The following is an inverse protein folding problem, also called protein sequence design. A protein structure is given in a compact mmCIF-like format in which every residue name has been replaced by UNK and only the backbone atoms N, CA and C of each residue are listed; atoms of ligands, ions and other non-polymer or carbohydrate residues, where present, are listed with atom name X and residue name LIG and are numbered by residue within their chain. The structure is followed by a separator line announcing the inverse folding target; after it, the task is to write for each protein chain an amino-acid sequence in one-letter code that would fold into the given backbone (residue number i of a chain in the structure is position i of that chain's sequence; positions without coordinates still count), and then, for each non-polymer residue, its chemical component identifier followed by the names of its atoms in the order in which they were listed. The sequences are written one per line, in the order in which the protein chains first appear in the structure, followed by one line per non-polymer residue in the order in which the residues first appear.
data_IF_631731557129
#
_entry.id   IF_631731557129
#
_cell.length_a   1.000
_cell.length_b   1.000
_cell.length_c   1.000
_cell.angle_alpha   90.00
_cell.angle_beta   90.00
_cell.angle_gamma   90.00
#
_symmetry.space_group_name_H-M   'P 1'
#
loop_
_entity.id
_entity.type
_entity.pdbx_description
1 polymer ?
#
# COMPACT_ATOMS: atom_id res chain seq x y z
N UNK A 1 12.81 8.84 -39.95
CA UNK A 1 11.74 8.10 -38.33
C UNK A 1 11.25 7.22 -39.47
N UNK A 2 10.76 5.63 -39.17
CA UNK A 2 10.12 4.97 -39.81
C UNK A 2 8.73 4.41 -39.25
N UNK A 3 7.75 5.27 -39.64
CA UNK A 3 6.23 4.77 -39.32
C UNK A 3 5.60 3.53 -39.62
N UNK A 4 5.42 2.49 -38.54
CA UNK A 4 4.68 1.75 -38.66
C UNK A 4 3.34 1.55 -39.17
N UNK A 5 2.39 0.66 -39.35
CA UNK A 5 1.10 0.73 -39.33
C UNK A 5 0.36 0.84 -38.59
N UNK A 6 -0.58 1.13 -37.54
CA UNK A 6 -1.37 0.71 -36.38
C UNK A 6 -2.09 -0.50 -36.30
N UNK A 7 -1.76 -1.42 -35.75
CA UNK A 7 -2.82 -2.39 -35.88
C UNK A 7 -4.13 -2.20 -35.15
N UNK A 8 -4.53 -1.36 -34.53
CA UNK A 8 -6.02 -0.84 -34.10
C UNK A 8 -6.72 -0.04 -35.38
N UNK A 9 -5.84 0.92 -35.93
CA UNK A 9 -6.75 1.81 -36.56
C UNK A 9 -6.53 1.96 -38.46
N UNK A 10 -5.53 1.09 -38.78
CA UNK A 10 -4.55 0.93 -39.54
C UNK A 10 -3.44 2.14 -40.51
N UNK A 11 -4.01 3.30 -39.40
CA UNK A 11 -3.42 4.27 -39.88
C UNK A 11 -1.50 3.97 -39.64
N UNK A 12 -0.58 5.24 -40.10
CA UNK A 12 0.66 5.03 -39.68
C UNK A 12 1.14 5.64 -38.18
N UNK A 13 1.30 5.11 -37.89
CA UNK A 13 1.78 5.77 -36.21
C UNK A 13 2.09 4.32 -35.22
N UNK A 14 2.49 4.45 -34.22
CA UNK A 14 3.41 3.30 -33.11
C UNK A 14 2.02 3.15 -32.73
N UNK A 15 0.91 1.85 -32.98
CA UNK A 15 -0.24 1.28 -32.25
C UNK A 15 -0.08 1.70 -31.00
N UNK A 16 0.68 1.69 -29.70
CA UNK A 16 0.97 2.17 -28.21
C UNK A 16 0.54 3.49 -27.93
N UNK A 17 0.51 4.11 -29.17
CA UNK A 17 -0.25 5.78 -29.08
C UNK A 17 -1.52 5.89 -29.42
N UNK A 18 -2.27 4.80 -30.20
CA UNK A 18 -3.44 4.93 -31.08
C UNK A 18 -5.10 5.27 -30.08
N UNK A 19 -5.44 6.62 -30.12
CA UNK A 19 -6.61 7.01 -29.14
C UNK A 19 -7.87 6.09 -29.72
N UNK A 20 -7.58 5.10 -30.25
CA UNK A 20 -9.09 4.44 -30.58
C UNK A 20 -8.92 3.08 -29.99
N UNK A 21 -8.17 3.01 -29.20
CA UNK A 21 -7.84 1.53 -28.18
C UNK A 21 -9.22 2.03 -27.06
N UNK A 22 -9.66 3.35 -26.85
CA UNK A 22 -10.68 3.18 -25.93
C UNK A 22 -11.96 2.89 -25.92
N UNK A 23 -12.22 3.59 -27.39
CA UNK A 23 -14.01 3.23 -27.61
C UNK A 23 -14.07 1.56 -27.56
N UNK A 24 -13.48 0.77 -28.20
CA UNK A 24 -14.42 -0.87 -27.94
C UNK A 24 -14.69 -1.32 -26.25
N UNK A 25 -13.87 -0.51 -25.51
CA UNK A 25 -13.96 -1.35 -24.25
C UNK A 25 -14.98 -0.60 -23.20
N UNK A 26 -16.17 0.29 -24.00
CA UNK A 26 -17.06 0.91 -23.50
C UNK A 26 -18.44 -0.22 -23.58
N UNK A 27 -18.49 -0.97 -24.51
CA UNK A 27 -19.70 -2.12 -25.28
C UNK A 27 -20.03 -3.37 -24.44
N UNK A 28 -18.62 -3.73 -23.54
CA UNK A 28 -18.38 -5.41 -22.89
C UNK A 28 -18.92 -5.93 -21.16
N UNK A 29 -19.03 -4.60 -20.61
CA UNK A 29 -19.29 -4.50 -19.22
C UNK A 29 -20.20 -4.56 -18.68
N UNK A 30 -21.46 -5.48 -18.78
CA UNK A 30 -22.72 -5.27 -18.02
C UNK A 30 -22.68 -7.20 -17.21
N UNK A 31 -21.62 -7.63 -17.34
CA UNK A 31 -21.66 -9.51 -16.17
C UNK A 31 -21.75 -8.38 -15.12
N UNK A 32 -22.19 -8.94 -13.91
CA UNK A 32 -21.95 -8.95 -13.12
C UNK A 32 -21.01 -9.72 -12.43
N UNK A 33 -19.75 -9.87 -12.88
CA UNK A 33 -18.64 -10.54 -11.72
C UNK A 33 -18.77 -10.50 -10.67
N UNK A 34 -18.10 -11.96 -10.01
CA UNK A 34 -17.65 -12.08 -8.65
C UNK A 34 -16.54 -11.41 -8.32
N UNK A 35 -16.35 -10.29 -7.86
CA UNK A 35 -15.10 -10.14 -7.17
C UNK A 35 -14.10 -10.67 -6.61
N UNK A 36 -12.88 -11.66 -7.13
CA UNK A 36 -12.36 -12.51 -6.14
C UNK A 36 -11.65 -11.69 -5.44
N UNK A 37 -11.14 -12.07 -4.31
CA UNK A 37 -10.28 -11.59 -3.28
C UNK A 37 -8.62 -10.68 -4.20
N UNK A 38 -8.43 -9.67 -4.75
CA UNK A 38 -7.44 -9.29 -5.19
C UNK A 38 -6.01 -9.42 -4.37
N UNK A 39 -4.78 -9.80 -4.15
CA UNK A 39 -3.97 -9.81 -3.69
C UNK A 39 -2.67 -8.68 -4.28
N UNK A 40 -2.11 -7.86 -3.81
CA UNK A 40 -1.05 -7.14 -4.49
C UNK A 40 0.36 -7.72 -3.89
N UNK A 41 0.98 -8.34 -4.88
CA UNK A 41 1.92 -9.98 -4.64
C UNK A 41 3.53 -8.68 -4.71
N UNK A 42 3.96 -8.68 -3.80
CA UNK A 42 5.21 -7.89 -3.50
C UNK A 42 6.47 -8.51 -3.56
N UNK A 43 6.65 -9.06 -4.85
CA UNK A 43 7.62 -10.14 -4.94
C UNK A 43 8.97 -9.68 -6.04
N UNK A 44 10.10 -9.65 -5.79
CA UNK A 44 10.93 -9.33 -6.70
C UNK A 44 12.08 -10.41 -6.71
N UNK A 45 11.91 -10.62 -8.26
CA UNK A 45 12.70 -12.16 -8.82
C UNK A 45 14.06 -11.59 -9.67
N UNK A 46 14.93 -11.65 -9.43
CA UNK A 46 15.90 -11.61 -10.17
C UNK A 46 16.03 -13.05 -10.93
N UNK A 47 16.68 -12.86 -12.36
CA UNK A 47 17.42 -14.14 -13.52
C UNK A 47 18.39 -14.82 -12.25
N UNK A 48 19.11 -14.49 -11.98
CA UNK A 48 20.54 -14.62 -11.14
C UNK A 48 20.73 -15.20 -10.05
N UNK A 49 19.83 -14.57 -8.91
CA UNK A 49 19.92 -14.95 -7.33
C UNK A 49 17.81 -16.00 -7.66
N UNK A 50 18.23 -17.24 -7.30
CA UNK A 50 17.17 -18.41 -6.80
C UNK A 50 16.50 -17.88 -5.76
N UNK A 51 16.60 -17.03 -4.88
CA UNK A 51 16.03 -16.59 -3.90
C UNK A 51 14.58 -15.64 -3.87
N UNK A 52 13.82 -15.50 -3.74
CA UNK A 52 12.74 -14.44 -3.98
C UNK A 52 12.36 -13.85 -2.83
N UNK A 53 13.31 -12.59 -3.10
CA UNK A 53 12.79 -10.78 -2.68
C UNK A 53 11.60 -10.45 -1.90
N UNK A 54 10.84 -10.20 -1.16
CA UNK A 54 10.10 -9.77 -0.94
C UNK A 54 9.99 -8.22 -0.50
N UNK A 55 8.73 -7.19 -0.67
CA UNK A 55 8.91 -6.05 -0.37
C UNK A 55 7.98 -5.73 0.97
N UNK A 56 8.01 -5.18 1.76
CA UNK A 56 7.27 -4.66 3.08
C UNK A 56 7.13 -3.34 2.99
N UNK A 57 5.81 -3.10 2.53
CA UNK A 57 5.07 -2.20 2.86
C UNK A 57 5.32 -1.37 4.22
N UNK A 58 5.47 0.18 4.30
CA UNK A 58 5.38 0.76 5.76
C UNK A 58 3.69 0.53 6.48
N UNK A 59 3.60 0.06 7.91
CA UNK A 59 2.56 -0.62 7.92
C UNK A 59 2.35 -1.29 9.10
N UNK A 60 1.10 -0.50 10.09
CA UNK A 60 1.34 -1.57 11.78
C UNK A 60 -0.09 -1.81 11.85
N UNK A 61 -0.03 -2.93 12.82
CA UNK A 61 -1.47 -2.60 13.36
C UNK A 61 -1.80 -1.98 14.46
N UNK A 62 -2.64 -1.39 14.66
CA UNK A 62 -2.46 -0.19 15.93
C UNK A 62 -3.86 -0.20 16.81
N UNK A 63 -4.04 0.41 17.82
CA UNK A 63 -5.17 0.45 18.42
C UNK A 63 -5.85 1.73 17.87
N UNK A 64 -7.05 1.73 17.53
CA UNK A 64 -7.84 3.23 17.48
C UNK A 64 -9.29 3.08 18.10
N UNK A 65 -9.44 4.45 18.62
CA UNK A 65 -10.55 4.81 19.47
C UNK A 65 -11.18 6.05 18.91
N UNK A 66 -12.77 5.71 19.76
CA UNK A 66 -12.96 7.08 19.34
C UNK A 66 -13.38 7.94 19.96
N UNK A 67 -12.64 9.19 20.68
CA UNK A 67 -12.68 9.49 22.06
C UNK A 67 -13.77 10.25 22.54
N UNK A 68 -15.06 10.41 21.52
CA UNK A 68 -16.21 10.76 21.76
C UNK A 68 -17.34 9.93 22.48
N UNK A 69 -16.98 8.10 22.24
CA UNK A 69 -16.96 6.90 22.27
C UNK A 69 -15.94 5.62 22.63
N UNK A 70 -15.33 6.23 24.37
CA UNK A 70 -13.91 5.64 24.46
C UNK A 70 -13.99 4.68 25.13
N UNK A 71 -15.32 3.32 24.89
CA UNK A 71 -16.15 2.03 24.83
C UNK A 71 -15.82 1.66 23.64
N UNK A 72 -15.65 2.11 22.20
CA UNK A 72 -15.19 1.89 21.18
C UNK A 72 -14.04 1.89 20.82
N UNK A 73 -12.95 0.70 21.09
CA UNK A 73 -11.77 0.34 20.56
C UNK A 73 -11.62 -0.36 19.53
N UNK A 74 -10.78 -0.78 18.62
CA UNK A 74 -10.08 -1.40 17.59
C UNK A 74 -9.19 -1.47 17.24
N UNK A 75 -8.91 -2.39 16.95
CA UNK A 75 -7.52 -2.89 16.01
C UNK A 75 -7.71 -2.22 14.41
N UNK A 76 -6.52 -1.54 13.79
CA UNK A 76 -6.82 -1.21 12.42
C UNK A 76 -5.23 -1.25 11.82
N UNK A 77 -4.99 -1.81 10.59
CA UNK A 77 -4.22 -1.82 9.95
C UNK A 77 -3.94 -0.50 9.23
N UNK A 78 -2.57 0.25 9.56
CA UNK A 78 -2.49 1.78 8.97
C UNK A 78 -1.27 1.01 7.79
N UNK A 79 -1.61 2.02 6.83
CA UNK A 79 -0.60 1.78 5.69
C UNK A 79 -0.10 3.19 5.68
N UNK A 80 1.53 3.46 5.63
CA UNK A 80 2.05 4.65 5.93
C UNK A 80 2.30 5.23 4.48
N UNK A 81 1.74 5.80 3.93
CA UNK A 81 1.80 6.35 2.28
C UNK A 81 2.50 7.51 1.95
N UNK A 82 4.14 7.68 1.47
CA UNK A 82 4.60 8.69 1.21
C UNK A 82 3.73 9.74 -0.03
N UNK A 83 3.35 8.84 -0.38
CA UNK A 83 2.87 9.41 -2.29
C UNK A 83 1.72 10.17 -1.86
N UNK A 84 0.85 10.07 -0.71
CA UNK A 84 -0.58 10.37 -0.18
C UNK A 84 -0.57 11.91 0.11
N UNK A 85 -0.82 13.00 0.10
CA UNK A 85 -0.59 13.94 0.96
C UNK A 85 -1.95 13.99 1.96
N UNK A 86 -3.34 13.38 1.91
CA UNK A 86 -3.97 13.55 2.83
C UNK A 86 -4.43 11.78 3.35
N UNK A 87 -5.11 11.31 4.71
CA UNK A 87 -5.32 10.36 5.46
C UNK A 87 -6.56 10.16 5.17
N UNK A 88 -7.29 8.84 4.61
CA UNK A 88 -8.05 7.94 4.52
C UNK A 88 -8.78 6.71 5.20
N UNK A 89 -9.70 6.76 5.50
CA UNK A 89 -10.42 5.50 5.86
C UNK A 89 -11.43 4.73 5.15
N UNK A 90 -12.10 3.62 5.07
CA UNK A 90 -12.92 2.95 4.44
C UNK A 90 -14.35 3.39 5.64
N UNK A 91 -15.08 3.26 4.98
CA UNK A 91 -16.79 3.63 5.58
C UNK A 91 -16.80 2.68 6.31
N UNK A 92 -16.12 1.17 6.19
CA UNK A 92 -16.28 0.07 7.53
C UNK A 92 -15.82 0.35 8.66
N UNK A 93 -14.53 1.11 9.04
CA UNK A 93 -13.73 1.61 9.99
C UNK A 93 -14.64 2.91 10.82
N UNK A 94 -14.89 3.24 9.73
CA UNK A 94 -15.96 4.69 9.94
C UNK A 94 -17.02 4.10 10.90
N UNK A 95 -17.44 3.18 10.17
CA UNK A 95 -18.77 2.66 11.28
C UNK A 95 -18.37 2.20 12.12
N UNK A 96 -17.46 1.15 12.36
CA UNK A 96 -17.07 0.54 13.48
C UNK A 96 -16.86 1.13 14.81
N UNK A 97 -15.88 2.66 14.55
CA UNK A 97 -15.83 3.54 15.39
C UNK A 97 -16.56 4.36 15.80
N UNK A 98 -17.89 4.73 15.04
CA UNK A 98 -19.15 5.43 15.18
C UNK A 98 -18.60 7.00 14.65
N UNK A 99 -17.61 7.27 13.82
CA UNK A 99 -16.87 8.13 13.62
C UNK A 99 -17.81 9.45 13.74
N UNK A 100 -17.70 10.51 14.50
CA UNK A 100 -18.79 11.79 13.69
C UNK A 100 -18.00 12.43 12.57
N UNK A 101 -19.05 12.79 11.54
CA UNK A 101 -19.00 13.45 10.28
C UNK A 101 -18.70 14.96 10.50
N UNK A 102 -17.54 15.52 10.06
CA UNK A 102 -17.29 17.25 10.38
C UNK A 102 -17.37 17.94 9.37
N UNK A 103 -17.11 17.49 8.40
CA UNK A 103 -17.73 18.33 7.16
C UNK A 103 -17.67 17.01 5.63
N UNK A 104 -18.16 17.89 4.63
CA UNK A 104 -17.95 17.06 3.20
C UNK A 104 -17.57 18.28 2.60
N UNK A 105 -16.81 17.40 2.13
CA UNK A 105 -15.90 18.23 1.15
C UNK A 105 -15.42 17.43 -0.21
N UNK A 106 -15.25 18.40 -1.43
CA UNK A 106 -14.43 18.42 -2.68
C UNK A 106 -13.18 17.58 -2.86
N UNK A 107 -12.92 16.72 -2.80
CA UNK A 107 -11.13 16.42 -2.77
C UNK A 107 -10.97 15.92 -4.36
N UNK A 108 -9.80 16.89 -4.22
CA UNK A 108 -9.16 16.85 -6.02
C UNK A 108 -8.00 15.78 -5.61
N UNK A 109 -7.56 14.62 -6.59
CA UNK A 109 -6.83 13.73 -6.35
C UNK A 109 -6.09 13.36 -7.37
N UNK A 110 -4.92 13.90 -7.67
CA UNK A 110 -3.72 13.39 -9.27
C UNK A 110 -2.80 12.67 -8.41
N UNK A 111 -3.09 11.62 -9.44
CA UNK A 111 -1.74 10.55 -9.91
C UNK A 111 -0.66 10.52 -10.60
N UNK A 112 0.73 10.14 -10.42
CA UNK A 112 1.80 10.14 -10.68
C UNK A 112 0.80 9.97 -12.24
N UNK A 113 1.28 10.41 -13.72
CA UNK A 113 0.96 10.16 -14.48
C UNK A 113 -0.14 10.96 -15.30
N UNK A 114 -1.03 11.93 -14.64
CA UNK A 114 -2.20 12.41 -14.70
C UNK A 114 -1.87 13.60 -14.76
N UNK A 115 -2.71 14.22 -15.86
CA UNK A 115 -2.51 15.24 -16.42
C UNK A 115 -3.53 16.59 -15.77
N UNK A 116 -4.66 15.68 -15.03
CA UNK A 116 -5.71 16.41 -14.46
C UNK A 116 -5.98 15.34 -13.50
N UNK A 117 -6.54 16.50 -12.17
CA UNK A 117 -6.87 15.95 -10.87
C UNK A 117 -8.16 14.96 -11.31
N UNK A 118 -8.38 13.68 -10.18
CA UNK A 118 -9.60 13.73 -10.40
C UNK A 118 -10.64 14.37 -9.17
N UNK A 119 -11.97 14.43 -9.09
CA UNK A 119 -12.49 15.09 -7.85
C UNK A 119 -13.44 13.46 -7.67
N UNK A 120 -13.22 14.32 -6.06
CA UNK A 120 -14.20 13.22 -5.28
C UNK A 120 -14.83 13.46 -3.94
N UNK A 121 -16.17 13.38 -3.90
CA UNK A 121 -16.83 13.76 -2.82
C UNK A 121 -16.40 12.80 -1.27
N UNK A 122 -16.19 13.64 -0.21
CA UNK A 122 -15.86 12.58 0.85
C UNK A 122 -16.07 13.55 1.74
N UNK A 123 -16.40 12.89 2.77
CA UNK A 123 -16.67 13.03 4.20
C UNK A 123 -15.36 12.86 5.06
N UNK A 124 -15.10 14.05 5.60
CA UNK A 124 -13.78 14.49 6.98
C UNK A 124 -14.73 14.05 8.20
N UNK A 125 -13.63 13.32 8.71
CA UNK A 125 -13.89 12.73 10.57
C UNK A 125 -12.42 12.85 11.22
N UNK A 126 -12.52 12.48 12.33
CA UNK A 126 -11.61 12.62 13.35
C UNK A 126 -11.30 10.81 13.49
N UNK A 127 -9.73 10.08 13.75
CA UNK A 127 -9.77 8.92 14.38
C UNK A 127 -8.56 9.18 15.29
N UNK A 128 -8.83 8.83 15.81
CA UNK A 128 -7.92 8.68 17.32
C UNK A 128 -6.59 7.51 17.26
N UNK A 129 -6.02 7.41 16.94
CA UNK A 129 -4.80 6.07 17.26
C UNK A 129 -3.95 6.60 18.38
N UNK A 130 -3.94 5.10 19.52
CA UNK A 130 -3.06 5.32 20.66
C UNK A 130 -1.57 4.77 19.99
N UNK A 131 -0.89 5.46 20.70
CA UNK A 131 0.75 4.95 20.58
C UNK A 131 0.94 4.76 21.87
N UNK A 132 2.45 4.34 21.53
CA UNK A 132 3.59 3.46 22.54
C UNK A 132 3.21 4.60 24.00
N UNK A 133 2.86 4.59 24.90
CA UNK A 133 3.06 5.07 26.45
C UNK A 133 1.79 6.24 26.76
N UNK A 134 0.33 5.04 25.86
CA UNK A 134 -0.33 5.55 25.94
C UNK A 134 -1.61 7.08 25.80
N UNK A 135 -0.25 7.52 25.00
CA UNK A 135 -0.75 9.08 24.44
C UNK A 135 -1.71 8.62 23.03
N UNK A 136 -2.36 9.76 22.47
CA UNK A 136 -2.93 9.57 21.54
C UNK A 136 -2.61 10.72 20.14
N UNK A 137 -2.92 10.41 19.04
CA UNK A 137 -2.93 11.53 18.28
C UNK A 137 -4.12 11.33 17.33
N UNK A 138 -4.68 12.43 17.35
CA UNK A 138 -6.08 12.78 16.39
C UNK A 138 -5.52 13.09 15.18
N UNK A 139 -5.99 12.24 14.27
CA UNK A 139 -5.83 12.04 12.77
C UNK A 139 -7.25 12.40 11.99
N UNK A 140 -7.27 14.14 11.12
CA UNK A 140 -8.49 13.95 10.43
C UNK A 140 -8.35 13.06 8.92
N UNK A 141 -9.13 12.58 8.64
CA UNK A 141 -9.41 11.28 7.88
C UNK A 141 -10.60 12.05 6.91
N UNK A 142 -10.62 11.27 5.38
CA UNK A 142 -11.30 11.55 4.90
C UNK A 142 -12.06 9.94 4.55
N UNK A 143 -13.27 9.77 4.53
CA UNK A 143 -13.87 8.60 3.98
C UNK A 143 -14.46 8.36 2.98
N UNK A 144 -13.45 7.47 2.53
CA UNK A 144 -13.66 6.29 1.20
C UNK A 144 -14.12 5.53 1.19
N UNK A 145 -14.69 4.65 0.02
CA UNK A 145 -15.77 3.04 -0.15
C UNK A 145 -14.45 1.99 0.13
N UNK A 146 -13.26 2.60 -0.49
CA UNK A 146 -11.99 1.45 -0.91
C UNK A 146 -11.00 2.29 -0.90
N UNK A 147 -10.16 1.31 -0.03
CA UNK A 147 -8.79 2.13 -0.31
C UNK A 147 -7.65 1.43 -0.80
N UNK A 148 -7.11 -0.17 -0.69
CA UNK A 148 -6.46 -0.74 -1.21
C UNK A 148 -6.49 -2.67 -1.19
N UNK A 149 -5.93 -3.22 -2.53
CA UNK A 149 -6.25 -4.71 -2.10
C UNK A 149 -5.54 -5.12 -0.83
N UNK A 150 -5.69 -6.41 -0.21
CA UNK A 150 -4.83 -7.03 0.74
C UNK A 150 -3.75 -7.12 0.47
N UNK A 151 -2.86 -6.65 1.65
CA UNK A 151 -1.23 -6.48 1.78
C UNK A 151 -0.89 -7.58 2.65
N UNK A 152 0.56 -7.75 2.50
CA UNK A 152 0.82 -9.18 2.93
C UNK A 152 1.67 -8.99 4.20
N UNK A 153 0.33 -8.27 5.40
CA UNK A 153 1.05 -8.71 7.28
C UNK A 153 2.18 -9.62 7.54
N UNK A 154 3.11 -8.66 7.74
CA UNK A 154 4.20 -9.74 8.95
C UNK A 154 3.89 -8.93 10.39
N UNK A 155 3.95 -10.54 11.14
CA UNK A 155 3.47 -10.29 12.10
C UNK A 155 4.97 -9.80 13.38
N UNK A 156 5.39 -9.31 13.79
CA UNK A 156 6.15 -8.95 14.33
C UNK A 156 6.20 -8.16 15.81
N UNK A 157 6.41 -9.64 17.03
CA UNK A 157 6.77 -9.04 18.45
C UNK A 157 7.34 -8.51 18.81
N UNK A 158 7.46 -8.24 20.26
CA UNK A 158 8.92 -7.43 20.75
C UNK A 158 9.94 -8.47 20.86
N UNK A 159 8.96 -9.80 20.87
CA UNK A 159 10.22 -10.99 21.00
C UNK A 159 11.01 -11.14 19.96
N UNK A 160 10.41 -10.96 18.84
CA UNK A 160 10.78 -11.14 17.60
C UNK A 160 11.68 -10.40 17.32
N UNK A 161 11.63 -8.47 17.67
CA UNK A 161 12.56 -7.89 17.43
C UNK A 161 13.72 -8.08 18.59
N UNK A 162 13.50 -8.86 19.85
CA UNK A 162 15.30 -9.23 20.07
C UNK A 162 15.56 -9.85 19.50
N UNK A 163 14.72 -11.05 18.88
CA UNK A 163 15.72 -12.31 18.18
C UNK A 163 16.08 -11.71 16.64
N UNK A 164 15.82 -10.49 16.21
CA UNK A 164 16.09 -10.29 14.83
C UNK A 164 17.73 -9.31 15.03
N UNK A 165 17.57 -8.54 16.03
CA UNK A 165 19.02 -7.80 16.48
C UNK A 165 20.20 -9.11 16.90
N UNK A 166 19.74 -10.39 17.13
CA UNK A 166 20.82 -11.26 17.33
C UNK A 166 20.94 -12.50 16.41
N UNK A 167 19.89 -12.40 15.86
CA UNK A 167 20.21 -13.78 14.85
C UNK A 167 19.87 -13.09 13.38
N UNK A 168 19.45 -12.10 13.41
CA UNK A 168 19.04 -11.48 11.45
C UNK A 168 18.47 -12.55 10.70
N UNK A 169 17.63 -13.72 10.69
CA UNK A 169 16.98 -14.28 10.27
C UNK A 169 15.70 -13.90 10.88
N UNK A 170 14.96 -13.76 9.75
CA UNK A 170 13.00 -13.59 9.51
C UNK A 170 12.51 -14.72 9.54
N UNK A 171 12.98 -15.57 9.53
CA UNK A 171 12.48 -17.28 9.73
C UNK A 171 11.68 -17.54 10.92
N UNK A 172 10.45 -18.14 10.49
CA UNK A 172 9.24 -18.23 11.18
C UNK A 172 8.42 -17.19 11.87
N UNK A 173 8.56 -16.35 11.01
CA UNK A 173 7.22 -15.45 11.83
C UNK A 173 6.45 -15.55 10.17
N UNK A 174 5.46 -14.95 11.54
CA UNK A 174 4.28 -15.33 10.52
C UNK A 174 3.58 -14.28 9.92
N UNK A 175 2.71 -14.56 8.25
CA UNK A 175 2.12 -13.74 7.31
C UNK A 175 1.01 -13.85 7.47
N UNK A 176 0.24 -12.93 7.09
CA UNK A 176 -1.45 -12.78 6.74
C UNK A 176 -1.25 -12.04 5.74
N UNK A 177 -2.76 -12.15 5.10
CA UNK A 177 -3.05 -10.95 3.90
C UNK A 177 -4.22 -10.13 4.58
N UNK A 178 -4.30 -8.42 4.17
CA UNK A 178 -5.01 -7.73 5.39
C UNK A 178 -5.16 -6.65 4.38
N UNK A 179 -6.59 -6.23 4.27
CA UNK A 179 -6.71 -4.92 3.57
C UNK A 179 -6.44 -3.73 4.82
N UNK A 180 -5.71 -2.78 4.10
CA UNK A 180 -5.43 -1.60 5.36
C UNK A 180 -6.96 -0.79 5.54
N UNK A 181 -7.09 -0.56 6.72
CA UNK A 181 -8.43 -0.27 7.22
C UNK A 181 -7.70 1.81 7.59
N UNK A 182 -6.27 1.47 7.68
CA UNK A 182 -6.53 3.66 7.37
C UNK A 182 -5.25 3.41 6.32
N UNK A 183 -5.42 4.62 5.43
CA UNK A 183 -4.34 5.47 4.49
C UNK A 183 -4.00 6.46 4.75
N UNK A 184 -2.60 6.35 5.69
CA UNK A 184 -1.90 7.24 6.04
C UNK A 184 -1.23 8.47 5.50
N UNK A 185 -1.64 9.74 5.02
CA UNK A 185 -0.82 10.53 3.97
C UNK A 185 0.30 10.97 5.20
N UNK A 186 1.05 12.15 4.45
CA UNK A 186 2.19 12.44 5.19
C UNK A 186 1.52 13.82 5.99
N UNK A 187 0.23 14.05 5.40
CA UNK A 187 -0.32 14.98 6.60
C UNK A 187 0.21 15.02 7.88
N UNK A 188 0.04 13.31 8.56
CA UNK A 188 0.05 12.81 9.86
C UNK A 188 1.90 12.04 10.12
N UNK A 189 2.55 11.72 9.10
CA UNK A 189 3.24 10.59 8.81
C UNK A 189 4.25 10.93 9.99
N UNK A 190 4.98 12.39 9.85
CA UNK A 190 5.91 12.69 10.57
C UNK A 190 5.72 12.97 12.04
N UNK A 191 4.16 12.50 12.58
CA UNK A 191 4.17 13.08 13.62
C UNK A 191 4.39 10.85 14.10
N UNK A 192 4.28 10.13 13.44
CA UNK A 192 4.10 8.23 13.89
C UNK A 192 5.60 8.00 13.89
N UNK A 193 6.00 8.90 12.55
CA UNK A 193 8.00 8.02 12.44
C UNK A 193 8.87 9.12 12.59
N UNK A 194 9.80 8.86 13.42
CA UNK A 194 10.98 9.11 13.16
C UNK A 194 12.34 8.40 13.01
N UNK A 195 12.54 8.83 11.61
CA UNK A 195 13.40 8.76 10.54
C UNK A 195 14.43 8.05 11.24
N UNK A 196 15.35 8.80 11.93
CA UNK A 196 16.62 8.68 12.89
C UNK A 196 16.82 7.65 13.63
N UNK A 197 15.59 6.38 13.76
CA UNK A 197 15.82 5.61 14.70
C UNK A 197 15.38 4.33 13.35
N UNK A 198 16.15 4.39 12.36
CA UNK A 198 16.01 3.32 11.28
C UNK A 198 17.19 2.06 11.46
N UNK A 199 16.84 1.55 11.58
CA UNK A 199 18.23 -0.46 11.37
C UNK A 199 18.22 -1.16 9.78
N UNK A 200 19.15 -0.87 9.05
CA UNK A 200 19.33 -2.44 8.33
C UNK A 200 19.40 -3.40 8.54
N UNK A 201 18.57 -4.45 8.50
CA UNK A 201 18.88 -5.87 9.05
C UNK A 201 19.85 -6.73 7.84
N UNK A 202 20.28 -7.86 8.08
CA UNK A 202 21.14 -8.56 7.30
C UNK A 202 20.07 -9.00 6.85
N UNK A 203 18.91 -9.54 6.21
CA UNK A 203 17.99 -10.01 5.99
C UNK A 203 17.11 -8.70 4.71
N UNK A 204 18.24 -7.47 4.57
CA UNK A 204 18.18 -6.01 3.64
C UNK A 204 16.86 -5.44 4.07
N UNK A 205 16.11 -6.00 5.12
CA UNK A 205 15.03 -5.22 5.63
C UNK A 205 15.39 -3.76 6.48
N UNK A 206 14.14 -3.05 6.26
CA UNK A 206 14.85 -2.35 7.27
C UNK A 206 14.02 -1.99 8.38
N UNK A 207 14.12 -2.41 10.02
CA UNK A 207 13.49 -2.37 11.13
C UNK A 207 13.07 -0.60 11.60
N UNK A 208 12.16 0.07 10.81
CA UNK A 208 12.00 1.51 11.43
C UNK A 208 11.09 1.56 12.85
N UNK A 209 12.02 2.33 13.75
CA UNK A 209 10.82 2.81 15.15
C UNK A 209 10.21 4.06 15.22
N UNK A 210 9.20 3.55 15.38
CA UNK A 210 7.69 4.89 15.38
C UNK A 210 7.32 4.42 16.79
N UNK A 211 6.09 5.47 17.09
CA UNK A 211 5.65 5.74 18.16
C UNK A 211 4.21 4.76 18.36
N UNK A 212 3.89 3.83 17.15
CA UNK A 212 3.15 2.67 17.69
C UNK A 212 3.61 1.47 17.09
N UNK A 213 5.08 1.57 17.60
CA UNK A 213 5.88 0.70 18.03
C UNK A 213 6.66 0.17 16.36
N UNK A 214 7.45 -0.86 16.31
CA UNK A 214 9.00 -1.19 15.14
C UNK A 214 7.68 -1.45 14.24
N UNK A 215 8.56 -1.57 12.88
CA UNK A 215 7.87 -2.03 11.70
C UNK A 215 8.97 -2.72 10.82
N UNK A 216 8.88 -3.49 10.21
CA UNK A 216 9.84 -4.11 8.91
C UNK A 216 9.14 -3.35 7.61
N UNK A 217 9.93 -2.49 7.28
CA UNK A 217 9.81 -1.81 5.81
C UNK A 217 10.66 -2.56 5.14
N UNK A 218 10.83 -1.72 3.49
CA UNK A 218 11.87 -2.15 2.25
C UNK A 218 11.92 -3.41 1.61
N UNK A 219 13.22 -4.37 1.03
CA UNK A 219 13.31 -5.19 0.54
C UNK A 219 14.25 -6.18 1.22
N UNK A 220 13.57 -6.87 1.01
CA UNK A 220 14.47 -8.63 1.76
C UNK A 220 14.47 -9.64 1.53
N UNK A 221 14.87 -10.96 1.98
CA UNK A 221 14.39 -12.30 2.08
C UNK A 221 14.09 -12.60 3.61
N UNK A 222 12.83 -13.47 3.39
CA UNK A 222 12.17 -14.15 4.74
C UNK A 222 12.68 -15.23 4.86
N UNK A 223 13.37 -15.59 3.80
CA UNK A 223 13.95 -17.35 4.34
C UNK A 223 15.35 -16.93 4.07
N UNK A 224 16.27 -16.29 5.20
CA UNK A 224 17.86 -16.59 4.82
C UNK A 224 18.60 -17.90 5.16
N UNK A 225 18.83 -18.90 4.06
CA UNK A 225 19.24 -19.59 4.14
C UNK A 225 21.09 -19.78 3.94
N UNK A 226 21.51 -18.53 3.42
CA UNK A 226 22.76 -17.97 3.21
C UNK A 226 22.86 -16.68 3.11
N UNK A 227 23.83 -16.56 4.18
CA UNK A 227 24.61 -14.91 4.00
C UNK A 227 25.45 -14.93 2.54
N UNK A 228 25.01 -13.83 1.55
CA UNK A 228 25.58 -13.24 0.97
C UNK A 228 25.37 -11.56 0.66
N UNK A 229 26.80 -11.08 0.79
CA UNK A 229 27.26 -9.58 0.62
C UNK A 229 26.19 -9.03 -0.46
N UNK A 230 25.80 -7.70 -0.30
CA UNK A 230 25.40 -6.85 -1.09
C UNK A 230 26.19 -6.56 -2.34
N UNK A 231 25.45 -7.11 -4.06
CA UNK A 231 25.81 -6.61 -5.30
C UNK A 231 24.41 -5.65 -5.42
N UNK A 232 25.45 -4.83 -6.50
CA UNK A 232 24.06 -3.55 -6.59
C UNK A 232 22.85 -4.19 -7.40
N UNK A 233 21.67 -3.78 -7.44
CA UNK A 233 20.64 -4.36 -8.30
C UNK A 233 19.96 -3.50 -9.22
N UNK A 234 19.76 -3.66 -10.51
CA UNK A 234 18.55 -2.95 -11.54
C UNK A 234 17.47 -3.82 -11.01
N UNK A 235 16.81 -2.79 -10.24
CA UNK A 235 15.48 -3.11 -9.88
C UNK A 235 14.09 -3.61 -10.51
N UNK A 236 13.60 -4.53 -10.62
CA UNK A 236 12.62 -4.30 -11.54
C UNK A 236 11.02 -4.68 -10.27
N UNK A 237 10.35 -3.40 -9.88
CA UNK A 237 9.60 -3.51 -8.73
C UNK A 237 8.18 -3.71 -9.76
N UNK A 238 7.92 -5.05 -9.96
CA UNK A 238 6.54 -5.87 -10.26
C UNK A 238 5.53 -5.43 -9.44
N UNK A 239 4.87 -4.26 -9.11
CA UNK A 239 3.39 -4.11 -8.27
C UNK A 239 2.43 -5.29 -9.12
N UNK A 240 3.02 -6.59 -9.43
CA UNK A 240 1.62 -7.13 -10.13
C UNK A 240 0.52 -8.10 -9.14
N UNK A 241 -0.97 -7.29 -9.57
CA UNK A 241 -1.52 -8.67 -9.75
C UNK A 241 -1.71 -9.48 -10.32
N UNK A 242 -2.02 -10.94 -9.76
CA UNK A 242 -1.98 -11.99 -10.69
C UNK A 242 -2.92 -11.93 -11.40
N UNK A 243 -3.26 -11.30 -12.54
CA UNK A 243 -3.79 -11.47 -14.07
C UNK A 243 -2.88 -12.42 -15.22
N UNK A 244 -3.66 -13.46 -15.14
CA UNK A 244 -2.85 -13.90 -16.55
C UNK A 244 -2.20 -13.26 -17.68
N UNK A 245 -1.29 -13.29 -17.89
CA UNK A 245 -0.44 -12.59 -18.77
C UNK A 245 -0.91 -12.10 -20.24
N UNK A 246 -0.78 -10.66 -19.27
CA UNK A 246 -0.89 -9.69 -20.41
C UNK A 246 0.35 -8.50 -19.67
N UNK A 247 0.89 -8.08 -20.22
CA UNK A 247 1.88 -6.78 -20.15
C UNK A 247 1.18 -5.53 -20.34
N UNK A 248 0.43 -5.03 -19.73
CA UNK A 248 0.52 -3.40 -19.77
C UNK A 248 0.45 -2.86 -18.34
N UNK A 249 1.67 -2.09 -18.24
CA UNK A 249 1.56 -1.09 -17.51
C UNK A 249 0.44 -0.01 -17.19
N UNK A 250 -0.21 0.33 -18.35
CA UNK A 250 -1.03 1.31 -18.42
C UNK A 250 -2.23 0.32 -17.41
N UNK A 251 -2.55 -1.29 -17.13
CA UNK A 251 -3.21 -1.64 -16.26
C UNK A 251 -2.62 -1.34 -15.09
N UNK A 252 -1.26 -1.27 -14.52
CA UNK A 252 -0.91 -1.02 -13.29
C UNK A 252 -1.43 0.15 -12.86
N UNK A 253 -0.86 1.26 -13.70
CA UNK A 253 -1.65 2.88 -13.23
C UNK A 253 -2.85 2.98 -12.72
N UNK A 254 -3.46 2.02 -13.93
CA UNK A 254 -5.17 2.07 -13.66
C UNK A 254 -5.35 1.59 -12.29
N UNK A 255 -4.42 0.22 -11.88
CA UNK A 255 -5.24 -0.25 -10.57
C UNK A 255 -4.68 1.18 -9.05
N UNK A 256 -3.42 1.78 -9.50
CA UNK A 256 -2.98 2.32 -8.02
C UNK A 256 -4.20 3.90 -8.55
N UNK A 257 -4.70 3.67 -9.36
CA UNK A 257 -6.35 4.65 -9.78
C UNK A 257 -7.02 4.71 -9.00
N UNK A 258 -7.35 3.57 -8.85
CA UNK A 258 -8.58 2.88 -8.36
C UNK A 258 -8.10 2.76 -6.90
N UNK A 259 -6.53 2.56 -6.51
CA UNK A 259 -6.21 2.45 -4.97
C UNK A 259 -6.60 0.79 -4.84
N UNK A 260 -5.85 -0.05 -5.87
CA UNK A 260 -6.04 -1.83 -5.93
C UNK A 260 -4.29 -1.76 -6.35
#
# INVERSE_FOLDING_TARGET
MKTTRCFHCKSFHKSALCNRHDTNAIQMNKSKEKVEPMYITNSVTDQKDPQEKTILLLRKEVSVINLEAPEIETQALVLFDQGMQLSFVPKDLANRLSLQRITEEDISIASFGDKLPKNYYSMKAKVDVKILGKEIIICEVYIKDYLTNKLQVMRVSEKDISSLTKYDQLDGLKSYWKQPDILQGTDYMSKFIEWSETQELKSGFLLVQTKVGPILNGIGYINNNNSMSAISVETVVACGTKVNKDHNIDRFWNLELMGI
#
